data_IF_455789371990
#
_entry.id   IF_455789371990
#
_cell.length_a   1.000
_cell.length_b   1.000
_cell.length_c   1.000
_cell.angle_alpha   90.00
_cell.angle_beta   90.00
_cell.angle_gamma   90.00
#
_symmetry.space_group_name_H-M   'P 1'
#
loop_
_entity.id
_entity.type
_entity.pdbx_description
1 polymer ?
#
# COMPACT_ATOMS: atom_id res chain seq x y z
N UNK A 1 25.66 -50.89 -23.50
CA UNK A 1 25.39 -49.90 -22.42
C UNK A 1 25.86 -48.46 -22.17
N UNK A 2 27.39 -48.77 -22.09
CA UNK A 2 28.37 -47.51 -22.26
C UNK A 2 27.81 -46.11 -23.31
N UNK A 3 27.59 -46.42 -24.28
CA UNK A 3 27.10 -45.40 -25.20
C UNK A 3 25.58 -44.53 -24.54
N UNK A 4 24.74 -45.03 -24.17
CA UNK A 4 23.49 -45.16 -23.49
C UNK A 4 23.54 -43.96 -22.07
N UNK A 5 24.45 -44.61 -21.48
CA UNK A 5 24.57 -43.39 -20.25
C UNK A 5 25.69 -42.00 -20.57
N UNK A 6 26.05 -42.21 -21.77
CA UNK A 6 26.59 -40.71 -22.12
C UNK A 6 25.60 -40.01 -22.84
N UNK A 7 24.57 -40.65 -23.06
CA UNK A 7 23.64 -39.78 -23.91
C UNK A 7 22.39 -39.17 -22.81
N UNK A 8 22.20 -40.48 -21.39
CA UNK A 8 21.61 -39.79 -20.76
C UNK A 8 22.02 -38.76 -19.98
N UNK A 9 23.39 -38.69 -19.29
CA UNK A 9 24.36 -37.91 -18.85
C UNK A 9 24.34 -36.45 -19.49
N UNK A 10 24.18 -36.52 -21.26
CA UNK A 10 24.68 -35.36 -22.00
C UNK A 10 22.60 -34.52 -21.69
N UNK A 11 21.74 -35.23 -21.93
CA UNK A 11 20.25 -35.04 -21.93
C UNK A 11 20.90 -34.28 -21.01
N UNK A 12 20.67 -34.99 -19.41
CA UNK A 12 20.90 -34.17 -18.43
C UNK A 12 21.76 -32.87 -18.07
N UNK A 13 22.95 -33.04 -18.53
CA UNK A 13 23.45 -31.42 -18.43
C UNK A 13 23.01 -30.25 -19.42
N UNK A 14 22.25 -30.77 -20.43
CA UNK A 14 21.41 -29.74 -20.99
C UNK A 14 20.08 -29.01 -20.36
N UNK A 15 19.52 -30.05 -19.53
CA UNK A 15 18.25 -29.18 -18.52
C UNK A 15 18.99 -28.43 -17.46
N UNK A 16 20.40 -28.13 -17.41
CA UNK A 16 20.47 -28.16 -15.99
C UNK A 16 20.46 -26.50 -16.32
N UNK A 17 20.61 -25.89 -17.53
CA UNK A 17 21.62 -24.83 -18.20
C UNK A 17 19.89 -23.71 -18.18
N UNK A 18 19.01 -24.07 -18.08
CA UNK A 18 17.43 -23.96 -18.27
C UNK A 18 17.10 -23.24 -16.86
N UNK A 19 17.43 -22.98 -15.88
CA UNK A 19 17.36 -21.76 -15.10
C UNK A 19 16.85 -20.53 -15.33
N UNK A 20 16.61 -20.11 -15.86
CA UNK A 20 16.48 -18.73 -16.40
C UNK A 20 15.57 -18.46 -15.18
N UNK A 21 16.00 -18.48 -13.80
CA UNK A 21 15.14 -17.10 -13.13
C UNK A 21 14.82 -15.46 -13.28
N UNK A 22 13.81 -15.64 -14.19
CA UNK A 22 13.60 -14.40 -14.59
C UNK A 22 13.25 -13.67 -12.92
N UNK A 23 14.43 -12.83 -12.81
CA UNK A 23 14.13 -11.32 -11.67
C UNK A 23 12.89 -10.76 -12.09
N UNK A 24 11.48 -11.49 -11.27
CA UNK A 24 10.28 -11.16 -11.26
C UNK A 24 10.64 -9.26 -10.82
N UNK A 25 10.68 -8.50 -11.56
CA UNK A 25 10.34 -7.35 -11.39
C UNK A 25 9.28 -6.79 -10.86
N UNK A 26 8.84 -7.02 -9.58
CA UNK A 26 7.89 -6.33 -8.85
C UNK A 26 7.47 -4.65 -8.99
N UNK A 27 6.80 -4.68 -10.24
CA UNK A 27 6.23 -3.06 -10.34
C UNK A 27 5.40 -2.46 -9.23
N UNK A 28 4.75 -3.61 -8.89
CA UNK A 28 3.65 -3.31 -7.43
C UNK A 28 3.68 -3.40 -6.36
N UNK A 29 3.58 -2.67 -5.62
CA UNK A 29 3.55 -2.40 -3.84
C UNK A 29 2.25 -2.41 -3.58
N UNK A 30 2.57 -2.38 -2.29
CA UNK A 30 1.35 -2.07 -0.96
C UNK A 30 1.52 -0.85 -0.40
N UNK A 31 0.32 0.24 -0.62
CA UNK A 31 0.89 1.11 0.53
C UNK A 31 -0.97 1.25 1.24
N UNK A 32 -0.23 1.19 2.07
CA UNK A 32 -1.13 1.19 3.62
C UNK A 32 -1.22 2.71 3.92
N UNK A 33 -2.04 3.34 3.87
CA UNK A 33 -2.24 4.82 4.97
C UNK A 33 -2.97 4.60 6.03
N UNK A 34 -2.32 5.29 7.36
CA UNK A 34 -3.35 4.99 8.76
C UNK A 34 -3.81 6.35 9.17
N UNK A 35 -5.19 6.78 9.34
CA UNK A 35 -5.66 7.94 9.77
C UNK A 35 -5.44 7.63 11.30
N UNK A 36 -4.36 8.63 11.76
CA UNK A 36 -3.67 9.25 13.31
C UNK A 36 -5.13 9.81 13.83
N UNK A 37 -5.69 9.57 15.07
CA UNK A 37 -6.61 10.07 16.10
C UNK A 37 -5.94 11.09 16.92
N UNK A 38 -6.96 11.89 17.70
CA UNK A 38 -6.46 12.73 18.81
C UNK A 38 -5.69 11.77 20.00
N UNK A 39 -5.27 12.19 20.69
CA UNK A 39 -5.00 11.26 21.83
C UNK A 39 -6.24 10.48 22.48
N UNK A 40 -6.69 9.40 22.96
CA UNK A 40 -7.80 9.55 23.59
C UNK A 40 -9.10 9.25 22.94
N UNK A 41 -8.79 8.96 21.68
CA UNK A 41 -9.91 9.02 20.69
C UNK A 41 -9.79 7.29 20.15
N UNK A 42 -11.65 6.82 20.63
CA UNK A 42 -11.43 5.54 19.78
C UNK A 42 -12.07 5.82 18.59
N UNK A 43 -11.84 5.29 17.15
CA UNK A 43 -12.46 4.87 16.39
C UNK A 43 -13.82 4.26 16.07
N UNK A 44 -14.69 4.42 15.98
CA UNK A 44 -15.79 3.76 15.63
C UNK A 44 -16.44 3.82 14.57
N UNK A 45 -15.94 4.61 13.72
CA UNK A 45 -16.61 4.64 11.94
C UNK A 45 -15.74 5.33 11.36
N UNK A 46 -15.78 5.01 10.36
CA UNK A 46 -14.86 5.89 9.19
C UNK A 46 -15.45 5.83 7.73
N UNK A 47 -15.67 6.93 7.14
CA UNK A 47 -16.43 7.41 5.48
C UNK A 47 -15.50 8.09 5.36
N UNK A 48 -14.92 8.09 3.63
CA UNK A 48 -13.97 8.78 2.99
C UNK A 48 -13.58 8.74 1.95
N UNK A 49 -12.23 9.12 1.18
CA UNK A 49 -12.05 8.73 0.52
C UNK A 49 -10.27 9.44 0.28
N UNK A 50 -9.35 8.69 -0.33
CA UNK A 50 -7.84 8.68 0.11
C UNK A 50 -7.43 8.42 -1.95
N UNK A 51 -6.62 9.17 -1.98
CA UNK A 51 -6.02 9.74 -3.37
C UNK A 51 -4.85 9.72 -3.09
N UNK A 52 -3.94 8.36 -3.62
CA UNK A 52 -2.27 8.82 -4.03
C UNK A 52 -2.03 9.23 -5.61
N UNK A 53 -1.46 9.72 -6.00
CA UNK A 53 -1.60 10.53 -7.09
C UNK A 53 0.14 10.10 -7.68
N UNK A 54 0.63 9.76 -8.51
CA UNK A 54 2.27 9.61 -8.15
C UNK A 54 2.56 10.59 -9.32
N UNK A 55 3.20 11.17 -8.57
CA UNK A 55 3.91 12.72 -9.38
C UNK A 55 4.59 12.35 -10.73
N UNK A 56 5.58 11.37 -10.78
CA UNK A 56 6.63 11.16 -12.34
C UNK A 56 5.90 10.59 -13.24
N UNK A 57 4.71 9.98 -12.76
CA UNK A 57 3.26 9.79 -14.35
C UNK A 57 1.86 10.28 -14.21
N UNK A 58 1.65 10.71 -13.07
CA UNK A 58 0.37 11.79 -12.95
C UNK A 58 -0.76 10.49 -12.78
N UNK A 59 -0.37 9.31 -12.77
CA UNK A 59 -1.05 8.23 -12.44
C UNK A 59 -1.83 7.97 -10.99
N UNK A 60 -3.22 8.19 -11.18
CA UNK A 60 -4.10 8.65 -9.57
C UNK A 60 -4.66 6.74 -9.10
N UNK A 61 -4.48 6.85 -7.87
CA UNK A 61 -5.17 5.23 -6.86
C UNK A 61 -5.49 6.16 -6.11
N UNK A 62 -7.26 5.75 -6.00
CA UNK A 62 -7.95 6.26 -4.87
C UNK A 62 -8.93 5.30 -4.67
N UNK A 63 -9.14 5.31 -2.94
CA UNK A 63 -9.86 4.25 -2.43
C UNK A 63 -11.16 4.81 -1.55
N UNK A 64 -12.13 4.16 -1.35
CA UNK A 64 -12.87 4.74 -0.25
C UNK A 64 -13.13 3.73 0.82
N UNK A 65 -12.68 2.10 0.80
CA UNK A 65 -12.71 1.54 1.79
C UNK A 65 -11.67 1.10 2.57
N UNK A 66 -12.16 1.61 4.06
CA UNK A 66 -10.90 1.53 5.12
C UNK A 66 -11.61 -0.21 5.89
N UNK A 67 -10.31 -0.46 6.47
CA UNK A 67 -10.42 -1.67 7.55
C UNK A 67 -9.64 -0.57 8.94
N UNK A 68 -10.69 -0.16 9.41
CA UNK A 68 -10.99 0.15 10.70
C UNK A 68 -10.04 1.70 10.52
N UNK A 69 -8.99 2.17 10.61
CA UNK A 69 -8.45 3.50 10.21
C UNK A 69 -7.30 3.36 9.20
N UNK A 70 -7.38 2.42 8.79
CA UNK A 70 -6.47 2.02 7.83
C UNK A 70 -7.20 1.90 5.90
N UNK A 71 -6.32 2.52 5.13
CA UNK A 71 -7.06 2.28 3.30
C UNK A 71 -5.63 1.46 2.63
N UNK A 72 -5.65 0.63 2.39
CA UNK A 72 -4.71 -0.11 1.66
C UNK A 72 -5.17 -0.21 0.02
N UNK A 73 -3.84 0.27 -1.14
CA UNK A 73 -3.78 0.22 -2.22
C UNK A 73 -2.87 -0.39 -2.74
N UNK A 74 -3.19 -1.14 -4.17
CA UNK A 74 -2.04 -1.81 -4.81
C UNK A 74 -1.51 -0.53 -6.00
N UNK A 75 -0.08 -0.18 -6.36
CA UNK A 75 0.24 1.29 -6.33
C UNK A 75 1.54 0.53 -7.03
N UNK A 76 1.88 1.19 -7.90
CA UNK A 76 3.00 1.33 -8.62
C UNK A 76 3.60 1.71 -7.62
N UNK A 77 5.53 1.05 -7.53
CA UNK A 77 6.56 1.67 -6.75
C UNK A 77 7.27 2.93 -7.55
N UNK A 78 7.10 3.98 -6.30
CA UNK A 78 7.57 6.11 -6.67
C UNK A 78 7.25 6.51 -5.60
N UNK A 79 6.99 7.56 -6.23
CA UNK A 79 7.06 9.20 -5.55
C UNK A 79 5.99 9.80 -5.53
N UNK A 80 4.62 9.36 -4.79
CA UNK A 80 3.13 9.97 -4.90
C UNK A 80 2.84 11.41 -3.70
N UNK A 81 2.17 12.26 -4.25
CA UNK A 81 1.10 13.15 -3.08
C UNK A 81 0.09 12.58 -2.79
N UNK A 82 -0.18 12.56 -2.21
CA UNK A 82 -1.75 12.05 -1.10
C UNK A 82 -2.71 13.37 -0.97
N UNK A 83 -3.89 12.82 -1.13
CA UNK A 83 -5.22 13.80 -0.54
C UNK A 83 -6.19 13.15 -0.07
N UNK A 84 -6.53 13.28 0.68
CA UNK A 84 -8.10 12.91 1.49
C UNK A 84 -8.66 13.70 1.96
N UNK A 85 -10.04 12.76 2.33
CA UNK A 85 -10.81 13.90 2.75
C UNK A 85 -12.29 12.62 3.43
N UNK A 86 -13.15 13.25 4.30
CA UNK A 86 -14.01 12.17 5.30
C UNK A 86 -14.36 12.84 6.04
N UNK A 87 -15.01 11.55 7.35
CA UNK A 87 -15.62 11.89 8.21
C UNK A 87 -15.41 10.64 9.09
N UNK A 88 -15.25 10.56 10.22
CA UNK A 88 -14.87 10.28 11.48
C UNK A 88 -16.30 10.18 12.77
N UNK A 89 -17.04 8.51 12.55
CA UNK A 89 -17.23 8.83 14.13
C UNK A 89 -16.30 8.12 15.20
N UNK A 90 -15.98 9.51 16.48
CA UNK A 90 -15.40 9.22 17.50
C UNK A 90 -15.72 8.73 18.54
N UNK A 91 -15.43 7.77 19.73
CA UNK A 91 -15.44 8.05 21.41
C UNK A 91 -14.46 8.88 21.59
N UNK A 92 -14.68 9.76 22.67
CA UNK A 92 -13.86 10.52 23.31
C UNK A 92 -13.71 9.77 24.51
N UNK A 93 -12.60 9.90 24.91
CA UNK A 93 -12.00 9.23 26.80
C UNK A 93 -13.10 9.78 28.15
N UNK A 94 -14.04 10.82 27.47
CA UNK A 94 -15.19 11.20 28.52
C UNK A 94 -16.45 9.89 28.27
N UNK A 95 -16.33 9.57 27.03
CA UNK A 95 -17.68 8.68 26.76
C UNK A 95 -18.65 9.03 25.64
N UNK A 96 -18.26 10.60 25.01
CA UNK A 96 -19.04 10.99 24.70
C UNK A 96 -18.88 10.54 22.84
N UNK A 97 -19.77 10.65 22.38
CA UNK A 97 -19.64 10.02 20.98
C UNK A 97 -19.83 11.58 19.83
N UNK A 98 -19.03 11.57 18.68
CA UNK A 98 -18.82 13.02 17.68
C UNK A 98 -18.68 12.01 16.83
N UNK A 99 -19.06 13.19 15.88
CA UNK A 99 -18.76 13.24 14.46
C UNK A 99 -17.92 14.08 13.80
N UNK A 100 -16.45 13.99 13.38
CA UNK A 100 -15.89 14.91 12.71
C UNK A 100 -15.60 14.83 11.23
N UNK A 101 -15.35 16.04 10.56
CA UNK A 101 -14.66 16.18 9.19
C UNK A 101 -12.89 15.97 8.99
N UNK A 102 -12.64 15.46 8.34
CA UNK A 102 -11.16 15.29 8.31
C UNK A 102 -10.76 15.59 6.82
N UNK A 103 -9.51 16.56 7.01
CA UNK A 103 -8.81 16.53 5.56
C UNK A 103 -7.46 16.02 5.76
N UNK A 104 -6.42 15.54 5.11
CA UNK A 104 -5.42 15.09 5.13
C UNK A 104 -4.60 15.37 3.82
N UNK A 105 -3.36 15.74 3.42
CA UNK A 105 -2.38 16.51 2.10
C UNK A 105 -1.13 16.06 2.37
N UNK A 106 -0.57 15.35 1.79
CA UNK A 106 1.05 15.18 1.53
C UNK A 106 1.32 15.34 0.06
N UNK A 107 2.51 16.61 0.69
CA UNK A 107 2.88 16.53 -1.08
C UNK A 107 3.68 15.65 -1.66
N UNK A 108 4.46 14.80 -0.82
CA UNK A 108 5.69 13.95 -0.93
C UNK A 108 5.84 12.86 -0.41
N UNK A 109 5.37 11.30 -0.72
CA UNK A 109 6.00 10.29 -0.14
C UNK A 109 6.43 9.07 -0.77
N UNK A 110 7.42 8.53 -0.40
CA UNK A 110 8.31 7.57 -0.87
C UNK A 110 7.45 6.53 -0.83
N UNK A 111 6.70 5.44 -1.86
CA UNK A 111 6.63 4.03 -1.91
C UNK A 111 7.46 2.92 -2.66
N UNK A 112 8.80 2.93 -2.18
CA UNK A 112 9.51 2.31 -2.76
C UNK A 112 9.63 0.42 -2.24
N UNK A 113 9.42 0.41 -0.91
CA UNK A 113 9.71 -0.58 -0.49
C UNK A 113 8.48 -1.78 -0.88
N UNK A 114 8.61 -2.99 -0.62
CA UNK A 114 7.54 -3.98 -0.81
C UNK A 114 6.07 -3.94 -0.10
N UNK A 115 6.00 -2.65 0.75
CA UNK A 115 4.82 -2.53 1.48
C UNK A 115 5.49 -0.86 2.71
N UNK A 116 4.23 -0.28 1.98
CA UNK A 116 4.82 1.42 2.87
C UNK A 116 3.32 1.31 3.80
N UNK A 117 4.41 1.81 5.43
CA UNK A 117 2.99 2.31 6.25
C UNK A 117 3.01 4.04 6.18
N UNK A 118 1.96 4.71 5.59
CA UNK A 118 1.79 6.16 5.94
C UNK A 118 1.02 6.31 6.57
N UNK A 119 1.70 7.54 7.95
CA UNK A 119 1.21 7.77 9.05
C UNK A 119 -0.11 9.40 8.71
N UNK A 120 -1.21 9.44 8.56
CA UNK A 120 -1.88 10.19 7.98
C UNK A 120 -1.98 11.29 9.41
N UNK A 121 -2.23 12.33 9.20
CA UNK A 121 -1.95 13.58 10.49
C UNK A 121 -3.09 14.57 9.78
N UNK A 122 -4.50 14.17 10.16
CA UNK A 122 -5.82 15.59 9.85
C UNK A 122 -5.99 16.32 10.44
N UNK A 123 -6.05 17.32 9.50
CA UNK A 123 -6.75 18.67 9.48
C UNK A 123 -7.96 18.37 10.25
N UNK A 124 -8.56 18.58 11.50
CA UNK A 124 -10.03 18.56 11.59
C UNK A 124 -11.08 19.59 10.96
N UNK A 125 -11.97 19.76 10.59
CA UNK A 125 -12.76 20.76 10.30
C UNK A 125 -14.04 20.39 11.27
#
# INVERSE_FOLDING_TARGET
>A
MIKQLYIICLILALVSFSSCEKEETHYYTTATTRLELSKGEELIQIQGTITLLNISNQQSYSTSTFNNSQAIMQVLRGVYSLQGEGTVRVKTADGSVSVRYFRVSESYIEVLNNSTTIVLHPIWL
#
